data_IF_517516860493
#
_entry.id   IF_517516860493
#
_cell.length_a   1.000
_cell.length_b   1.000
_cell.length_c   1.000
_cell.angle_alpha   90.00
_cell.angle_beta   90.00
_cell.angle_gamma   90.00
#
_symmetry.space_group_name_H-M   'P 1'
#
loop_
_entity.id
_entity.type
_entity.pdbx_description
1 polymer ?
#
# COMPACT_ATOMS: atom_id res chain seq x y z
N UNK A 1 17.77 16.53 -17.37
CA UNK A 1 16.55 16.17 -16.30
C UNK A 1 16.96 15.05 -16.28
N UNK A 2 17.01 14.48 -14.89
CA UNK A 2 16.65 13.24 -14.84
C UNK A 2 15.35 12.39 -14.86
N UNK A 3 15.09 11.28 -15.52
CA UNK A 3 14.06 10.39 -15.80
C UNK A 3 13.34 9.93 -14.63
N UNK A 4 12.29 10.17 -13.77
CA UNK A 4 11.29 9.87 -12.52
C UNK A 4 11.74 8.29 -12.90
N UNK A 5 12.04 7.23 -11.65
CA UNK A 5 11.79 6.19 -11.03
C UNK A 5 10.44 5.48 -11.89
N UNK A 6 10.49 4.97 -12.59
CA UNK A 6 9.31 3.97 -13.05
C UNK A 6 8.27 3.74 -11.89
N UNK A 7 8.60 3.13 -10.48
CA UNK A 7 7.21 3.20 -9.77
C UNK A 7 7.12 4.52 -8.91
N UNK A 8 7.85 5.48 -8.85
CA UNK A 8 7.46 6.82 -8.54
C UNK A 8 6.30 7.10 -9.50
N UNK A 9 6.55 7.30 -10.79
CA UNK A 9 5.70 8.00 -11.35
C UNK A 9 4.06 7.13 -11.59
N UNK A 10 4.16 5.80 -11.19
CA UNK A 10 3.03 4.63 -11.03
C UNK A 10 2.15 5.38 -9.70
N UNK A 11 2.79 5.31 -9.37
CA UNK A 11 2.14 5.81 -7.88
C UNK A 11 1.70 6.80 -7.99
N UNK A 12 2.87 7.99 -8.35
CA UNK A 12 1.88 9.52 -8.21
C UNK A 12 0.66 9.17 -9.61
N UNK A 13 0.85 8.69 -9.89
CA UNK A 13 -1.01 8.10 -11.50
C UNK A 13 -1.66 7.85 -10.95
N UNK A 14 -1.89 6.88 -9.98
CA UNK A 14 -2.44 6.37 -8.98
C UNK A 14 -3.44 6.83 -7.86
N UNK A 15 -1.96 8.24 -7.36
CA UNK A 15 -2.61 9.04 -6.54
C UNK A 15 -3.69 10.21 -7.08
N UNK A 16 -2.91 10.28 -8.22
CA UNK A 16 -3.81 11.38 -9.04
C UNK A 16 -5.06 11.14 -9.34
N UNK A 17 -5.28 9.58 -9.91
CA UNK A 17 -6.38 9.49 -10.38
C UNK A 17 -7.30 8.72 -9.36
N UNK A 18 -7.16 8.51 -8.37
CA UNK A 18 -7.75 8.66 -7.20
C UNK A 18 -8.18 9.79 -6.60
N UNK A 19 -7.67 10.46 -5.91
CA UNK A 19 -7.87 12.10 -5.52
C UNK A 19 -9.27 12.76 -6.78
N UNK A 20 -9.29 12.50 -7.70
CA UNK A 20 -9.37 12.70 -9.30
C UNK A 20 -11.08 12.91 -9.03
N UNK A 21 -11.80 14.21 -8.73
CA UNK A 21 -13.28 13.94 -8.40
C UNK A 21 -13.89 13.77 -9.80
N UNK A 22 -13.40 14.05 -10.93
CA UNK A 22 -14.00 14.23 -12.32
C UNK A 22 -13.08 13.19 -13.23
N UNK A 23 -13.23 12.39 -14.47
CA UNK A 23 -12.77 12.24 -15.82
C UNK A 23 -11.42 12.81 -16.20
N UNK A 24 -10.26 12.71 -15.78
CA UNK A 24 -9.24 13.34 -16.39
C UNK A 24 -8.80 13.35 -17.64
N UNK A 25 -8.59 14.53 -18.84
CA UNK A 25 -7.90 14.02 -19.97
C UNK A 25 -6.06 14.14 -19.84
N UNK A 26 -5.71 13.67 -21.10
CA UNK A 26 -4.06 12.94 -21.38
C UNK A 26 -3.42 14.30 -20.75
N UNK A 27 -3.78 15.06 -21.36
CA UNK A 27 -2.52 16.46 -21.16
C UNK A 27 -3.18 16.94 -19.47
N UNK A 28 -4.00 17.08 -19.13
CA UNK A 28 -4.56 17.53 -17.81
C UNK A 28 -3.78 16.31 -16.82
N UNK A 29 -3.76 15.32 -17.11
CA UNK A 29 -2.98 13.85 -16.24
C UNK A 29 -1.44 13.96 -16.27
N UNK A 30 -0.85 14.80 -17.62
CA UNK A 30 0.29 14.97 -17.86
C UNK A 30 1.02 16.09 -16.70
N UNK A 31 0.27 17.23 -16.64
CA UNK A 31 0.26 19.07 -16.07
C UNK A 31 -0.02 18.61 -14.55
N UNK A 32 -0.33 17.52 -14.18
CA UNK A 32 -1.06 17.50 -12.75
C UNK A 32 0.30 16.69 -11.93
N UNK A 33 1.39 15.61 -13.37
CA UNK A 33 2.44 15.02 -12.76
C UNK A 33 3.41 15.83 -11.81
N UNK A 34 4.24 15.62 -11.61
CA UNK A 34 5.79 15.80 -11.40
C UNK A 34 6.36 15.88 -13.24
N UNK A 35 7.37 17.13 -12.46
CA UNK A 35 7.95 17.18 -14.07
C UNK A 35 8.39 16.19 -14.33
N UNK A 36 9.01 15.60 -15.77
CA UNK A 36 9.86 14.51 -15.29
C UNK A 36 9.23 13.20 -15.58
N UNK A 37 7.94 13.20 -14.94
CA UNK A 37 7.55 11.86 -15.30
C UNK A 37 7.20 11.18 -16.44
N UNK A 38 6.30 12.27 -17.63
CA UNK A 38 6.26 11.91 -18.87
C UNK A 38 7.00 12.50 -19.89
N UNK A 39 7.32 12.03 -21.24
CA UNK A 39 8.40 12.91 -22.02
C UNK A 39 7.20 14.36 -22.63
N UNK A 40 7.86 15.42 -23.48
CA UNK A 40 7.30 16.14 -23.63
C UNK A 40 6.67 15.98 -24.87
N UNK A 41 7.50 15.31 -25.22
CA UNK A 41 6.78 14.61 -26.84
C UNK A 41 5.61 13.91 -26.43
N UNK A 42 4.51 14.72 -27.20
CA UNK A 42 3.22 13.92 -27.08
C UNK A 42 2.80 12.50 -27.82
N UNK A 43 3.69 11.83 -28.92
CA UNK A 43 4.10 10.60 -29.21
C UNK A 43 4.43 9.11 -28.30
N UNK A 44 5.72 9.50 -27.56
CA UNK A 44 6.24 9.22 -26.60
C UNK A 44 5.48 9.34 -25.29
N UNK A 45 5.11 10.21 -25.17
CA UNK A 45 3.82 10.29 -24.15
C UNK A 45 2.93 9.14 -24.18
N UNK A 46 2.38 9.15 -25.39
CA UNK A 46 0.92 8.11 -25.39
C UNK A 46 1.60 7.08 -25.53
N UNK A 47 2.50 6.24 -26.04
CA UNK A 47 3.32 4.92 -25.41
C UNK A 47 3.11 4.71 -24.46
N UNK A 48 4.33 5.82 -23.47
CA UNK A 48 4.47 5.48 -22.09
C UNK A 48 3.01 5.31 -21.52
N UNK A 49 2.26 6.15 -21.60
CA UNK A 49 1.00 6.52 -20.66
C UNK A 49 0.41 4.98 -21.05
N UNK A 50 0.05 4.50 -22.34
CA UNK A 50 -0.63 3.13 -22.85
C UNK A 50 -0.08 1.94 -22.02
N UNK A 51 1.52 1.87 -21.87
CA UNK A 51 2.50 1.32 -21.07
C UNK A 51 1.99 0.73 -19.64
N UNK A 52 1.90 2.26 -18.84
CA UNK A 52 1.89 2.17 -17.47
C UNK A 52 0.45 1.58 -17.13
N UNK A 53 -0.75 2.10 -17.97
CA UNK A 53 -2.17 1.77 -17.52
C UNK A 53 -2.04 0.09 -17.62
N UNK A 54 -1.50 -0.66 -18.69
CA UNK A 54 -0.93 -2.19 -18.70
C UNK A 54 -0.82 -2.35 -17.50
N UNK A 55 0.36 -2.08 -16.97
CA UNK A 55 1.18 -2.57 -15.82
C UNK A 55 0.29 -2.17 -14.60
N UNK A 56 -0.72 -1.10 -14.41
CA UNK A 56 -1.13 -0.74 -13.57
C UNK A 56 -2.66 -2.23 -14.01
N UNK A 57 -3.33 -2.50 -14.79
CA UNK A 57 -4.20 -3.45 -14.70
C UNK A 57 -3.62 -4.93 -14.68
N UNK A 58 -2.75 -5.37 -15.05
CA UNK A 58 -1.94 -6.17 -14.44
C UNK A 58 -1.76 -6.42 -13.06
N UNK A 59 -1.69 -5.30 -12.60
CA UNK A 59 -1.22 -4.89 -10.52
C UNK A 59 -3.04 -5.46 -10.21
N UNK A 60 -3.84 -5.44 -10.69
CA UNK A 60 -5.67 -5.23 -10.65
C UNK A 60 -5.44 -3.76 -10.23
N UNK A 61 -5.49 -2.83 -10.19
CA UNK A 61 -6.17 -1.57 -10.62
C UNK A 61 -6.40 -0.89 -11.89
N UNK A 62 -7.54 -1.16 -12.48
CA UNK A 62 -7.99 -0.83 -13.58
C UNK A 62 -8.21 0.61 -13.77
N UNK A 63 -7.77 1.38 -14.50
CA UNK A 63 -8.20 2.86 -15.30
C UNK A 63 -9.24 2.30 -16.09
N UNK A 64 -10.19 3.18 -15.66
CA UNK A 64 -11.67 3.12 -16.63
C UNK A 64 -11.59 4.16 -17.13
N UNK A 65 -12.22 4.33 -18.84
CA UNK A 65 -11.91 5.23 -19.93
C UNK A 65 -13.80 5.71 -19.54
N UNK A 66 -13.78 7.25 -19.31
CA UNK A 66 -15.04 7.86 -19.59
C UNK A 66 -14.58 9.03 -20.35
N UNK A 67 -16.33 9.49 -20.85
CA UNK A 67 -16.57 10.93 -21.16
C UNK A 67 -15.93 11.75 -20.50
N UNK A 68 -15.58 12.88 -20.75
CA UNK A 68 -14.98 14.17 -20.35
C UNK A 68 -16.55 14.84 -20.06
N UNK A 69 -16.90 15.34 -18.97
CA UNK A 69 -17.85 16.49 -18.56
C UNK A 69 -17.37 17.49 -19.45
N UNK A 70 -18.62 18.36 -20.63
CA UNK A 70 -18.16 19.47 -21.17
C UNK A 70 -17.47 19.61 -22.38
N UNK A 71 -16.68 18.44 -22.59
CA UNK A 71 -16.23 18.70 -23.73
C UNK A 71 -16.81 17.60 -24.56
N UNK A 72 -16.67 17.62 -26.18
CA UNK A 72 -17.35 16.97 -27.42
C UNK A 72 -16.95 15.27 -26.81
N UNK A 73 -18.07 14.81 -27.40
CA UNK A 73 -17.96 13.59 -27.00
C UNK A 73 -16.83 12.34 -27.32
N UNK A 74 -16.08 12.97 -28.19
CA UNK A 74 -14.86 12.71 -28.51
C UNK A 74 -13.77 12.29 -27.34
N UNK A 75 -13.78 12.96 -26.58
CA UNK A 75 -12.69 13.33 -25.76
C UNK A 75 -12.84 12.46 -24.81
N UNK A 76 -11.78 11.03 -24.51
CA UNK A 76 -11.60 10.25 -23.00
C UNK A 76 -11.22 10.94 -22.10
N UNK A 77 -11.60 10.89 -20.97
CA UNK A 77 -11.17 10.89 -19.54
C UNK A 77 -11.12 9.57 -19.10
N UNK A 78 -10.49 9.43 -18.33
CA UNK A 78 -9.67 8.62 -17.65
C UNK A 78 -9.48 8.77 -16.16
N UNK A 79 -10.16 7.58 -15.03
CA UNK A 79 -10.53 7.83 -13.69
C UNK A 79 -10.10 6.10 -13.53
N UNK A 80 -9.98 6.41 -11.70
CA UNK A 80 -9.99 5.22 -10.75
C UNK A 80 -10.96 5.41 -9.89
N UNK A 81 -12.28 4.25 -10.25
CA UNK A 81 -13.02 4.24 -9.39
C UNK A 81 -12.68 3.49 -8.05
N UNK A 82 -12.78 4.06 -6.74
CA UNK A 82 -12.59 3.71 -5.54
C UNK A 82 -12.88 2.36 -5.34
N UNK A 83 -14.45 2.04 -5.65
CA UNK A 83 -15.02 0.93 -5.76
C UNK A 83 -14.39 -0.54 -6.33
N UNK A 84 -13.61 0.33 -7.33
CA UNK A 84 -13.10 -0.59 -8.12
C UNK A 84 -11.67 -1.63 -7.42
N UNK A 85 -11.26 -0.53 -6.78
CA UNK A 85 -10.24 -0.79 -5.72
C UNK A 85 -10.56 -1.70 -4.37
N UNK A 86 -12.10 -1.58 -4.32
CA UNK A 86 -13.32 -2.20 -2.99
C UNK A 86 -12.48 -3.55 -3.55
N UNK A 87 -11.75 -4.10 -2.60
CA UNK A 87 -11.65 -6.23 -2.28
C UNK A 87 -12.78 -6.14 -1.31
N UNK A 88 -13.87 -7.52 -1.71
CA UNK A 88 -14.44 -7.40 -0.94
C UNK A 88 -13.77 -8.89 0.25
N UNK A 89 -13.13 -7.55 1.11
CA UNK A 89 -11.93 -8.34 2.39
C UNK A 89 -12.88 -9.17 3.60
N UNK A 90 -12.62 -10.33 3.53
CA UNK A 90 -13.22 -11.04 4.89
C UNK A 90 -13.12 -10.49 5.68
N UNK A 91 -14.31 -10.54 6.79
CA UNK A 91 -14.20 -9.53 8.28
C UNK A 91 -13.08 -10.06 8.92
N UNK A 92 -12.14 -9.79 9.35
CA UNK A 92 -10.84 -10.10 9.95
C UNK A 92 -11.69 -10.20 11.52
N UNK A 93 -11.11 -11.23 12.34
CA UNK A 93 -11.19 -11.25 13.74
C UNK A 93 -10.11 -10.22 14.18
N UNK A 94 -10.19 -9.48 15.51
CA UNK A 94 -9.21 -8.74 16.04
C UNK A 94 -7.71 -9.53 16.24
N UNK A 95 -7.56 -11.20 16.41
CA UNK A 95 -6.20 -11.52 16.38
C UNK A 95 -5.96 -11.33 14.96
N UNK A 96 -6.53 -11.47 13.62
CA UNK A 96 -6.49 -11.85 12.74
C UNK A 96 -5.85 -10.24 12.26
N UNK A 97 -6.32 -9.17 12.60
CA UNK A 97 -5.82 -8.02 12.58
C UNK A 97 -4.81 -7.51 12.80
N UNK A 98 -4.70 -8.11 14.48
CA UNK A 98 -2.91 -8.14 15.50
C UNK A 98 -2.09 -8.39 14.28
N UNK A 99 -2.49 -9.55 14.13
CA UNK A 99 -1.14 -10.37 13.40
C UNK A 99 -0.92 -9.43 12.19
N UNK A 100 -1.85 -9.27 11.19
CA UNK A 100 -1.28 -8.69 9.81
C UNK A 100 -0.88 -7.06 10.36
N UNK A 101 -1.25 -6.56 11.17
CA UNK A 101 -0.48 -5.22 11.66
C UNK A 101 0.92 -5.39 12.09
N UNK A 102 1.32 -6.11 12.64
CA UNK A 102 2.61 -6.98 13.06
C UNK A 102 3.39 -7.07 11.36
N UNK A 103 2.64 -8.28 10.42
CA UNK A 103 3.59 -8.38 9.65
C UNK A 103 3.31 -7.26 8.73
N UNK A 104 2.95 -6.38 8.64
CA UNK A 104 2.68 -4.84 7.73
C UNK A 104 4.28 -3.98 8.47
N UNK A 105 4.57 -4.52 10.15
CA UNK A 105 5.61 -3.37 10.38
C UNK A 105 7.00 -4.22 9.91
N UNK A 106 6.71 -5.20 9.64
CA UNK A 106 7.50 -6.54 9.38
C UNK A 106 8.29 -6.05 7.72
N UNK A 107 7.66 -5.41 7.04
CA UNK A 107 7.65 -5.39 5.74
C UNK A 107 7.59 -3.64 5.56
N UNK A 108 9.09 -3.11 5.67
CA UNK A 108 9.87 -1.77 5.78
C UNK A 108 9.99 -2.19 4.09
N UNK A 109 9.37 -1.23 3.34
CA UNK A 109 9.64 -0.97 2.36
C UNK A 109 10.82 -0.16 2.12
N UNK A 110 12.18 -0.23 1.85
CA UNK A 110 13.37 0.25 1.74
C UNK A 110 13.15 1.78 1.97
N UNK A 111 12.37 2.70 0.86
CA UNK A 111 12.78 3.97 0.40
C UNK A 111 10.98 4.49 0.95
N UNK A 112 9.92 4.02 1.83
CA UNK A 112 8.75 4.47 1.36
C UNK A 112 8.09 4.19 2.98
N UNK A 113 7.80 4.88 3.17
CA UNK A 113 7.29 4.70 4.61
C UNK A 113 5.44 4.96 4.40
N UNK A 114 5.21 3.47 4.27
CA UNK A 114 3.49 3.63 3.84
C UNK A 114 3.10 4.58 5.09
N UNK A 115 2.41 5.88 4.65
CA UNK A 115 1.49 6.68 5.51
C UNK A 115 -0.11 6.11 4.89
N UNK A 116 -0.18 4.85 4.40
CA UNK A 116 -1.29 4.09 4.35
C UNK A 116 -1.64 3.93 5.52
N UNK A 117 -2.58 4.01 6.29
CA UNK A 117 -3.19 3.57 7.60
C UNK A 117 -3.63 1.83 7.41
N UNK A 118 -3.24 1.19 8.33
CA UNK A 118 -3.48 -0.04 8.53
C UNK A 118 -4.86 -0.45 8.32
N UNK A 119 -5.97 0.48 8.94
CA UNK A 119 -7.29 0.39 8.47
C UNK A 119 -7.34 0.42 7.29
N UNK A 120 -7.06 0.95 6.52
CA UNK A 120 -7.45 1.49 4.87
C UNK A 120 -7.35 0.17 3.96
N UNK A 121 -6.80 -1.12 5.30
CA UNK A 121 -6.80 -2.06 4.00
C UNK A 121 -7.97 -3.21 4.44
N UNK A 122 -8.84 -2.81 4.64
CA UNK A 122 -10.15 -3.15 5.00
C UNK A 122 -10.62 -4.31 5.71
N UNK A 123 -10.96 -4.08 6.81
CA UNK A 123 -11.97 -4.04 7.49
C UNK A 123 -12.77 -3.58 8.40
N UNK A 124 -13.65 -2.33 7.96
CA UNK A 124 -14.15 -1.73 8.37
C UNK A 124 -15.35 -2.08 8.23
N UNK A 125 -16.22 -3.36 8.17
CA UNK A 125 -17.65 -3.78 7.68
C UNK A 125 -18.25 -3.97 8.97
N UNK A 126 -18.92 -2.78 9.14
CA UNK A 126 -20.26 -2.29 10.26
C UNK A 126 -20.27 -1.47 11.16
N UNK A 127 -21.00 -0.76 10.98
CA UNK A 127 -21.50 0.45 11.97
C UNK A 127 -21.62 -0.08 13.63
N UNK A 128 -20.03 -0.19 14.31
CA UNK A 128 -19.47 -0.37 15.39
C UNK A 128 -19.08 0.67 15.71
N UNK A 129 -19.82 1.45 16.76
CA UNK A 129 -19.05 2.38 17.77
C UNK A 129 -18.10 2.21 18.00
N UNK A 130 -16.92 1.81 17.17
CA UNK A 130 -15.19 1.30 17.40
C UNK A 130 -14.79 2.97 18.35
N UNK A 131 -14.45 2.81 20.03
CA UNK A 131 -14.14 3.67 20.83
C UNK A 131 -12.30 3.64 20.21
N UNK A 132 -12.48 4.84 19.73
CA UNK A 132 -10.93 5.28 18.96
C UNK A 132 -9.64 5.72 18.97
N UNK A 133 -9.93 5.07 20.58
CA UNK A 133 -8.97 5.69 21.96
C UNK A 133 -8.69 4.44 22.47
N UNK A 134 -8.82 3.47 22.50
CA UNK A 134 -8.02 2.18 23.03
C UNK A 134 -7.62 1.65 21.74
N UNK A 135 -6.21 1.24 22.34
CA UNK A 135 -5.16 0.39 21.19
C UNK A 135 -5.73 -1.08 21.85
N UNK A 136 -5.96 -1.22 20.63
CA UNK A 136 -6.45 -2.81 20.14
C UNK A 136 -5.41 -4.27 20.59
N UNK A 137 -4.44 -3.50 20.71
CA UNK A 137 -3.13 -4.85 20.83
C UNK A 137 -2.32 -3.60 21.06
N UNK A 138 -1.61 -3.54 22.88
CA UNK A 138 -0.57 -3.06 22.97
C UNK A 138 1.03 -4.13 22.03
N UNK A 139 1.24 -4.14 21.10
CA UNK A 139 2.03 -4.39 20.34
C UNK A 139 3.43 -3.87 21.00
N UNK A 140 4.36 -5.35 21.84
CA UNK A 140 4.89 -4.56 22.72
C UNK A 140 6.09 -4.56 21.56
N UNK A 141 6.75 -3.03 21.69
CA UNK A 141 7.52 -2.29 20.37
C UNK A 141 8.88 -2.44 21.63
N UNK A 142 9.47 -3.49 22.37
CA UNK A 142 10.47 -3.93 22.93
C UNK A 142 11.53 -3.63 21.59
N UNK A 143 12.45 -3.55 21.17
CA UNK A 143 13.55 -3.82 20.69
C UNK A 143 13.73 -5.20 20.60
N UNK A 144 13.89 -6.02 21.85
CA UNK A 144 14.01 -7.57 21.55
C UNK A 144 13.15 -8.20 20.84
N UNK A 145 12.00 -8.05 21.17
CA UNK A 145 10.69 -8.94 20.51
C UNK A 145 10.75 -8.15 19.00
N UNK A 146 11.23 -7.32 18.37
CA UNK A 146 11.30 -7.03 17.12
C UNK A 146 13.03 -7.82 16.76
N UNK A 147 13.60 -7.94 17.05
CA UNK A 147 15.23 -8.59 17.35
C UNK A 147 14.53 -10.24 17.08
N UNK A 148 13.49 -10.78 17.89
CA UNK A 148 13.38 -12.54 18.14
C UNK A 148 12.54 -12.58 16.41
N UNK A 149 11.67 -11.36 16.26
CA UNK A 149 10.81 -11.00 14.93
C UNK A 149 11.35 -11.61 13.60
N UNK A 150 12.68 -10.88 13.60
CA UNK A 150 13.58 -10.89 12.68
C UNK A 150 14.33 -12.21 12.42
N UNK A 151 14.56 -12.43 13.70
CA UNK A 151 15.06 -13.94 13.87
C UNK A 151 14.23 -15.06 13.39
N UNK A 152 13.15 -15.57 13.26
CA UNK A 152 12.37 -16.30 13.00
C UNK A 152 12.16 -16.08 11.72
N UNK A 153 11.59 -14.82 11.33
CA UNK A 153 11.70 -15.21 9.82
C UNK A 153 13.09 -15.29 8.77
N UNK A 154 13.78 -14.84 9.28
CA UNK A 154 15.25 -15.40 8.75
C UNK A 154 15.60 -16.03 8.70
N UNK A 155 15.52 -17.19 9.98
CA UNK A 155 15.95 -18.89 10.45
C UNK A 155 16.79 -18.76 11.01
N UNK A 156 16.97 -17.60 11.51
CA UNK A 156 18.45 -16.98 11.92
C UNK A 156 18.40 -17.82 13.50
N UNK A 157 19.76 -18.13 14.34
CA UNK A 157 19.70 -18.80 15.39
C UNK A 157 20.02 -17.62 16.08
N UNK A 158 19.28 -17.60 17.14
CA UNK A 158 19.44 -16.61 18.24
C UNK A 158 20.09 -17.35 19.88
N UNK A 159 20.75 -16.60 20.12
CA UNK A 159 21.50 -16.62 21.59
C UNK A 159 21.19 -15.86 23.28
N UNK A 160 20.83 -15.84 24.13
CA UNK A 160 19.58 -14.97 25.00
C UNK A 160 20.18 -15.89 26.62
N UNK A 161 20.01 -15.24 27.66
CA UNK A 161 20.15 -15.74 28.72
C UNK A 161 18.82 -15.62 29.49
N UNK A 162 18.84 -17.02 29.85
CA UNK A 162 17.34 -17.34 30.34
C UNK A 162 17.11 -17.77 31.78
N UNK A 163 16.90 -17.29 32.79
CA UNK A 163 17.10 -18.18 34.38
C UNK A 163 18.73 -18.07 34.61
N UNK A 164 18.95 -17.24 34.38
CA UNK A 164 20.95 -17.24 34.23
C UNK A 164 21.49 -18.24 33.61
N UNK A 165 21.30 -18.96 32.57
CA UNK A 165 21.57 -19.93 31.59
C UNK A 165 21.73 -19.20 30.20
N UNK A 166 22.73 -19.02 29.79
CA UNK A 166 22.87 -19.14 27.84
C UNK A 166 22.01 -20.39 27.42
N UNK A 167 21.38 -19.74 26.62
CA UNK A 167 20.64 -20.56 25.97
C UNK A 167 20.82 -19.83 24.01
N UNK A 168 21.06 -21.43 23.32
CA UNK A 168 20.96 -20.91 21.86
C UNK A 168 19.95 -22.11 21.17
N UNK A 169 19.03 -21.01 20.24
CA UNK A 169 17.57 -21.71 19.33
C UNK A 169 17.62 -21.43 18.42
N UNK A 170 16.67 -21.90 17.75
CA UNK A 170 16.56 -21.88 16.11
C UNK A 170 15.39 -21.82 16.21
N UNK A 171 14.67 -20.46 16.00
CA UNK A 171 12.98 -19.72 16.89
C UNK A 171 12.07 -19.79 15.56
N UNK A 172 11.24 -20.82 15.85
CA UNK A 172 10.47 -21.13 14.72
C UNK A 172 9.26 -20.24 14.77
N UNK A 173 8.61 -19.65 15.95
CA UNK A 173 7.12 -18.79 16.08
C UNK A 173 7.83 -18.13 17.36
N UNK A 174 7.00 -16.96 17.21
CA UNK A 174 6.62 -15.92 18.67
C UNK A 174 5.17 -15.97 18.79
N UNK A 175 4.42 -16.55 19.53
CA UNK A 175 3.40 -16.54 20.35
C UNK A 175 3.35 -15.54 21.65
N UNK A 176 2.27 -14.55 21.38
CA UNK A 176 1.73 -13.86 23.09
C UNK A 176 0.90 -13.92 22.81
N UNK A 177 0.85 -14.72 24.52
CA UNK A 177 -0.38 -15.46 25.23
C UNK A 177 -0.42 -14.34 25.98
N UNK A 178 -1.97 -13.60 26.02
CA UNK A 178 -2.53 -12.72 27.03
C UNK A 178 -2.37 -13.25 28.91
N UNK A 179 -1.57 -12.35 29.50
CA UNK A 179 -2.14 -13.09 30.62
C UNK A 179 -3.33 -11.84 31.49
#
# INVERSE_FOLDING_TARGET
MAAMKKLERLLDLVALLLEAERPLGRHEIRDGLPPGAYADDDEAFRRTFERDKDELRNLGIPIEVESLPGSDASQAGYRIHRSALEADLPALDPDEFASLALASAMVRFEDVTPDVPIWMLGGGGGDADLDRSTPLADVPGDPVVRELMRAVTGGRVVSFVYRGERRTVEPHRLVFTKG
#
